data_IF_353862139370
#
_entry.id   IF_353862139370
#
_cell.length_a   1.000
_cell.length_b   1.000
_cell.length_c   1.000
_cell.angle_alpha   90.00
_cell.angle_beta   90.00
_cell.angle_gamma   90.00
#
_symmetry.space_group_name_H-M   'P 1'
#
loop_
_entity.id
_entity.type
_entity.pdbx_description
1 polymer ?
#
# COMPACT_ATOMS: atom_id res chain seq x y z
N UNK A 1 -10.23 18.27 -17.40
CA UNK A 1 -10.72 18.43 -15.65
C UNK A 1 -10.42 17.28 -15.31
N UNK A 2 -10.36 16.37 -15.17
CA UNK A 2 -10.26 14.92 -15.09
C UNK A 2 -9.20 14.62 -14.93
N UNK A 3 -8.06 14.62 -16.18
CA UNK A 3 -6.47 14.36 -16.15
C UNK A 3 -6.14 15.17 -14.56
N UNK A 4 -6.25 16.02 -14.19
CA UNK A 4 -5.74 16.09 -13.36
C UNK A 4 -5.48 15.46 -11.73
N UNK A 5 -6.86 15.12 -11.23
CA UNK A 5 -7.59 13.85 -10.82
C UNK A 5 -7.11 12.79 -10.83
N UNK A 6 -6.81 12.01 -12.05
CA UNK A 6 -6.43 10.72 -12.00
C UNK A 6 -4.90 10.98 -12.05
N UNK A 7 -4.36 11.63 -12.17
CA UNK A 7 -2.71 12.04 -11.65
C UNK A 7 -1.90 11.66 -10.35
N UNK A 8 -3.64 12.98 -9.67
CA UNK A 8 -3.13 12.90 -8.35
C UNK A 8 -3.79 11.33 -7.21
N UNK A 9 -4.67 10.52 -8.16
CA UNK A 9 -4.81 9.31 -7.61
C UNK A 9 -4.00 8.37 -7.92
N UNK A 10 -3.38 8.77 -9.21
CA UNK A 10 -2.19 7.57 -9.12
C UNK A 10 -0.56 7.65 -8.43
N UNK A 11 -0.48 9.03 -7.79
CA UNK A 11 0.45 9.50 -7.10
C UNK A 11 0.14 8.73 -5.30
N UNK A 12 -0.94 8.77 -5.09
CA UNK A 12 -1.44 8.40 -4.06
C UNK A 12 -1.46 6.86 -4.12
N UNK A 13 -2.40 6.22 -4.97
CA UNK A 13 -2.18 4.70 -4.94
C UNK A 13 -0.49 4.35 -5.04
N UNK A 14 0.22 5.07 -5.62
CA UNK A 14 1.71 4.53 -6.00
C UNK A 14 2.69 4.54 -4.70
N UNK A 15 2.45 5.57 -3.59
CA UNK A 15 3.32 5.93 -2.32
C UNK A 15 2.14 5.14 -1.28
N UNK A 16 0.71 4.82 -1.25
CA UNK A 16 0.19 3.80 -0.48
C UNK A 16 1.24 2.13 -0.69
N UNK A 17 0.60 1.75 -2.34
CA UNK A 17 2.15 0.37 -2.61
C UNK A 17 3.58 0.36 -2.21
N UNK A 18 3.77 1.92 -2.13
CA UNK A 18 5.51 1.75 -1.47
C UNK A 18 5.31 1.32 -0.03
N UNK A 19 4.41 1.95 0.47
CA UNK A 19 4.40 1.99 2.08
C UNK A 19 3.96 0.72 2.57
N UNK A 20 3.48 0.17 1.85
CA UNK A 20 2.77 -1.38 1.86
C UNK A 20 4.35 -2.22 1.63
N UNK A 21 4.56 -2.14 0.34
CA UNK A 21 5.99 -2.63 0.70
C UNK A 21 7.05 -2.71 2.03
N UNK A 22 7.13 -1.53 2.26
CA UNK A 22 8.20 -1.28 3.57
C UNK A 22 7.21 -1.90 4.83
N UNK A 23 6.06 -2.07 4.63
CA UNK A 23 5.28 -2.81 6.23
C UNK A 23 5.54 -4.46 5.42
N UNK A 24 5.55 -4.59 4.71
CA UNK A 24 5.90 -6.00 3.84
C UNK A 24 7.48 -6.64 4.65
N UNK A 25 8.49 -5.23 4.00
CA UNK A 25 9.86 -5.87 4.53
C UNK A 25 9.74 -5.36 6.24
N UNK A 26 9.18 -4.84 6.55
CA UNK A 26 9.55 -4.65 8.05
C UNK A 26 8.78 -5.98 8.68
N UNK A 27 7.56 -6.72 8.25
CA UNK A 27 7.45 -7.98 8.42
C UNK A 27 8.67 -8.85 8.27
N UNK A 28 9.25 -8.98 7.00
CA UNK A 28 10.24 -10.01 6.53
C UNK A 28 11.32 -9.67 7.92
N UNK A 29 11.76 -8.19 8.08
CA UNK A 29 12.81 -8.20 8.87
C UNK A 29 12.42 -8.67 10.61
N UNK A 30 11.05 -8.64 11.18
CA UNK A 30 10.33 -9.23 12.52
C UNK A 30 10.49 -10.84 11.99
N UNK A 31 10.42 -11.08 11.11
CA UNK A 31 10.27 -13.19 10.97
C UNK A 31 11.59 -13.41 11.38
N UNK A 32 12.54 -12.35 10.70
CA UNK A 32 14.02 -12.79 11.31
C UNK A 32 14.74 -12.79 12.06
N UNK A 33 13.75 -12.13 13.02
CA UNK A 33 14.27 -12.17 14.70
C UNK A 33 13.67 -13.04 15.36
N UNK A 34 14.50 -13.85 16.11
CA UNK A 34 14.53 -15.46 16.24
C UNK A 34 13.39 -15.36 17.69
N UNK A 35 12.52 -14.15 18.49
CA UNK A 35 11.80 -14.16 19.38
C UNK A 35 10.07 -13.43 19.26
N UNK A 36 9.69 -14.62 18.64
CA UNK A 36 8.28 -15.24 17.92
C UNK A 36 7.43 -14.60 19.65
N UNK A 37 7.71 -14.71 20.85
CA UNK A 37 7.02 -13.68 21.66
C UNK A 37 6.75 -12.51 22.44
N UNK A 38 7.44 -11.84 21.31
CA UNK A 38 7.40 -10.75 21.32
C UNK A 38 6.40 -10.39 20.44
N UNK A 39 4.94 -9.89 21.03
CA UNK A 39 4.25 -9.96 20.13
C UNK A 39 4.32 -8.25 19.72
N UNK A 40 4.75 -8.07 18.21
CA UNK A 40 4.84 -6.93 17.80
C UNK A 40 3.67 -5.94 18.07
N UNK A 41 4.30 -4.89 18.81
CA UNK A 41 3.04 -4.02 18.93
C UNK A 41 2.46 -3.75 17.79
N UNK A 42 3.12 -3.80 16.31
CA UNK A 42 2.51 -3.42 15.23
C UNK A 42 2.12 -4.56 13.99
N UNK A 43 0.94 -4.78 14.04
CA UNK A 43 0.84 -6.19 13.06
C UNK A 43 0.76 -5.59 11.15
N UNK A 44 2.25 -5.70 11.57
CA UNK A 44 3.19 -5.59 9.41
C UNK A 44 1.85 -5.92 8.85
N UNK A 45 1.97 -7.34 8.68
CA UNK A 45 0.82 -7.66 7.93
C UNK A 45 -0.76 -6.87 7.50
N UNK A 46 -1.14 -6.24 8.78
CA UNK A 46 -2.37 -6.00 8.60
C UNK A 46 -2.48 -4.73 7.96
N UNK A 47 -1.28 -4.01 8.50
CA UNK A 47 -1.09 -2.31 7.73
C UNK A 47 -0.34 -3.00 6.20
N UNK A 48 0.39 -4.12 5.67
CA UNK A 48 0.48 -4.00 4.41
C UNK A 48 -0.98 -4.45 3.60
N UNK A 49 -1.74 -5.20 4.04
CA UNK A 49 -2.97 -5.75 3.72
C UNK A 49 -4.10 -3.99 3.30
N UNK A 50 -4.26 -3.46 4.12
CA UNK A 50 -4.73 -2.26 4.57
C UNK A 50 -3.81 -0.95 3.03
N UNK A 51 -2.93 -1.14 3.33
CA UNK A 51 -2.14 -0.20 2.43
C UNK A 51 -2.57 -0.46 0.81
N UNK A 52 -1.87 -1.80 0.50
CA UNK A 52 -2.20 -2.83 -0.58
C UNK A 52 -3.32 -2.42 -1.14
N UNK A 53 -4.58 -2.28 0.07
CA UNK A 53 -6.17 -2.51 -0.83
C UNK A 53 -6.14 -1.04 -1.11
N UNK A 54 -5.62 0.25 -0.11
CA UNK A 54 -6.07 1.31 -0.47
C UNK A 54 -5.20 1.63 -1.96
N UNK A 55 -4.34 1.38 -2.09
CA UNK A 55 -3.29 1.73 -2.90
C UNK A 55 -3.91 1.49 -4.42
N UNK A 56 -3.95 -0.24 -4.28
CA UNK A 56 -4.55 -0.94 -5.70
C UNK A 56 -6.02 -0.21 -5.90
N UNK A 57 -6.77 0.21 -5.25
CA UNK A 57 -7.81 0.74 -5.14
C UNK A 57 -8.12 2.26 -5.58
N UNK A 58 -6.91 3.24 -5.05
CA UNK A 58 -6.72 4.57 -6.18
C UNK A 58 -6.26 4.28 -7.34
N UNK A 59 -5.29 3.01 -7.57
CA UNK A 59 -4.86 2.41 -8.96
C UNK A 59 -6.07 2.35 -10.10
N UNK A 60 -6.67 2.18 -9.35
CA UNK A 60 -7.90 0.92 -10.42
C UNK A 60 -8.85 2.35 -10.60
N UNK A 61 -9.15 3.26 -10.08
CA UNK A 61 -9.63 4.36 -10.17
C UNK A 61 -9.38 5.20 -11.57
N UNK A 62 -7.86 5.56 -10.91
CA UNK A 62 -7.02 6.32 -11.73
C UNK A 62 -6.76 5.83 -13.48
N UNK A 63 -6.80 4.51 -13.10
CA UNK A 63 -6.92 3.99 -14.97
C UNK A 63 -8.19 3.79 -15.21
N UNK A 64 -8.82 3.54 -14.53
CA UNK A 64 -10.18 3.88 -14.70
C UNK A 64 -10.67 5.59 -15.21
N UNK A 65 -9.99 6.19 -14.83
CA UNK A 65 -9.90 7.66 -15.14
C UNK A 65 -9.50 8.08 -16.39
N UNK A 66 -8.14 6.95 -16.90
CA UNK A 66 -7.28 7.48 -17.76
C UNK A 66 -7.78 6.91 -18.72
N UNK A 67 -8.57 5.41 -18.86
CA UNK A 67 -8.73 4.61 -19.68
C UNK A 67 -9.85 4.88 -20.45
N UNK A 68 -10.93 5.31 -19.15
CA UNK A 68 -12.52 4.89 -19.59
C UNK A 68 -12.91 6.48 -20.11
N UNK A 69 -12.50 6.90 -21.39
CA UNK A 69 -12.49 8.00 -22.08
C UNK A 69 -12.74 7.53 -23.28
#
# INVERSE_FOLDING_TARGET
MFASDAVWLAIWGSVCLFLALLAMLAEHRRNKRKSIDAVGWVPWTTVFVLLAFLGAGLLTLSAKALFGH
#
